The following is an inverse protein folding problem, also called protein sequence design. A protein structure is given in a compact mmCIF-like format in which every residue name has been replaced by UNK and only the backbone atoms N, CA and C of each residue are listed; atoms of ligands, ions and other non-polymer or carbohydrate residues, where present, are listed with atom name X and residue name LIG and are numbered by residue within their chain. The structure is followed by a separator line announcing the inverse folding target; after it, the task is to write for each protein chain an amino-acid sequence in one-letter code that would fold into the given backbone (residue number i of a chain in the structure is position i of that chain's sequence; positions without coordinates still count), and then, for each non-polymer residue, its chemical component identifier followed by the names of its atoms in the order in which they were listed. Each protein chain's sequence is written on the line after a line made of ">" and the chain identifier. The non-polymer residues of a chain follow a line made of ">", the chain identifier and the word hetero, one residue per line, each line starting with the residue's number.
data_IF_264306925204
#
_entry.id   IF_264306925204
#
_cell.length_a   1.000
_cell.length_b   1.000
_cell.length_c   1.000
_cell.angle_alpha   90.00
_cell.angle_beta   90.00
_cell.angle_gamma   90.00
#
_symmetry.space_group_name_H-M   'P 1'
#
loop_
_entity.id
_entity.type
_entity.pdbx_description
1 polymer ?
#
# COMPACT_ATOMS: atom_id res chain seq x y z
N UNK A 1 -3.73 9.95 -5.43
CA UNK A 1 -3.73 9.16 -4.00
C UNK A 1 -3.29 7.90 -3.55
N UNK A 2 -2.73 8.09 -2.98
CA UNK A 2 -1.76 6.80 -2.45
C UNK A 2 -2.73 6.63 -1.11
N UNK A 3 -3.26 5.55 -0.74
CA UNK A 3 -3.78 4.88 0.17
C UNK A 3 -3.34 3.87 0.90
N UNK A 4 -2.46 4.68 2.00
CA UNK A 4 -1.63 3.47 3.00
C UNK A 4 0.03 3.85 2.71
N UNK A 5 0.24 4.86 1.97
CA UNK A 5 1.86 5.56 1.59
C UNK A 5 2.92 5.09 2.37
N UNK A 6 2.57 4.72 3.90
CA UNK A 6 3.66 3.86 4.63
C UNK A 6 4.99 5.32 4.67
N UNK A 7 5.99 4.54 4.24
CA UNK A 7 7.07 5.27 4.09
C UNK A 7 7.83 6.23 2.58
N UNK A 8 6.94 5.79 1.78
CA UNK A 8 6.36 6.39 0.40
C UNK A 8 7.22 6.01 -0.79
N UNK A 9 7.90 4.53 -0.39
CA UNK A 9 8.51 4.09 -1.72
C UNK A 9 8.08 4.10 -2.66
N UNK A 10 6.78 3.94 -3.11
CA UNK A 10 6.00 4.26 -4.39
C UNK A 10 6.13 5.61 -4.75
N UNK A 11 5.28 6.12 -3.97
CA UNK A 11 5.72 8.23 -3.60
C UNK A 11 6.86 8.39 -4.95
N UNK A 12 7.82 8.10 -4.00
CA UNK A 12 8.78 8.44 -4.65
C UNK A 12 9.37 8.23 -5.93
N UNK A 13 9.07 6.92 -6.21
CA UNK A 13 9.50 6.78 -7.69
C UNK A 13 8.06 7.52 -8.55
N UNK A 14 6.80 7.31 -8.11
CA UNK A 14 6.13 8.29 -9.10
C UNK A 14 5.99 9.13 -9.53
N UNK A 15 6.83 10.64 -8.07
CA UNK A 15 6.66 12.04 -8.61
C UNK A 15 8.15 11.90 -8.96
N UNK A 16 9.05 11.36 -9.10
CA UNK A 16 10.05 11.34 -9.70
C UNK A 16 9.79 11.18 -11.41
N UNK A 17 8.54 10.28 -11.68
CA UNK A 17 8.44 9.54 -13.29
C UNK A 17 7.37 10.54 -13.53
N UNK A 18 6.50 11.22 -12.73
CA UNK A 18 5.56 12.21 -13.37
C UNK A 18 5.46 13.15 -12.42
N UNK A 19 6.76 14.61 -12.62
CA UNK A 19 6.83 15.52 -12.18
C UNK A 19 5.51 16.43 -11.80
N UNK A 20 4.82 16.87 -12.75
CA UNK A 20 3.91 17.41 -12.72
C UNK A 20 2.39 17.00 -12.18
N UNK A 21 2.55 15.52 -11.57
CA UNK A 21 1.23 15.15 -10.27
C UNK A 21 0.87 15.86 -9.33
N UNK A 22 -0.27 15.88 -9.07
CA UNK A 22 -0.72 16.67 -7.85
C UNK A 22 -0.83 15.53 -6.84
N UNK A 23 0.48 14.76 -6.55
CA UNK A 23 0.10 13.76 -5.54
C UNK A 23 -0.13 14.26 -4.02
N UNK A 24 -1.25 13.32 -3.28
CA UNK A 24 -1.30 13.44 -2.15
C UNK A 24 -1.43 11.86 -1.79
N UNK A 25 -0.59 11.74 -0.26
CA UNK A 25 -0.41 10.21 0.31
C UNK A 25 -1.26 10.25 1.68
N UNK A 26 -1.88 9.21 1.61
CA UNK A 26 -2.17 9.38 3.60
C UNK A 26 -1.86 7.82 4.06
N UNK A 27 -1.70 7.67 5.30
CA UNK A 27 -1.41 6.44 6.34
C UNK A 27 -2.07 7.16 7.67
N UNK A 28 -2.46 6.00 8.44
CA UNK A 28 -3.24 5.96 9.53
C UNK A 28 -1.85 5.53 10.50
N UNK A 29 -0.93 5.55 10.26
CA UNK A 29 0.02 5.85 11.22
C UNK A 29 1.39 6.52 10.78
N UNK A 30 1.69 8.00 11.76
CA UNK A 30 2.53 8.79 11.96
C UNK A 30 3.91 8.36 12.00
N UNK A 31 4.39 7.38 12.23
CA UNK A 31 5.53 7.32 12.55
C UNK A 31 6.09 6.92 11.28
N UNK A 32 4.95 6.79 10.13
CA UNK A 32 5.28 5.66 9.01
C UNK A 32 5.58 7.19 7.83
N UNK A 33 4.50 8.28 8.18
CA UNK A 33 4.68 9.35 7.45
C UNK A 33 5.81 9.95 7.98
N UNK A 34 6.01 9.96 9.03
CA UNK A 34 7.66 10.74 9.50
C UNK A 34 8.81 10.42 8.50
N UNK A 35 8.83 9.10 7.83
CA UNK A 35 9.74 8.40 7.53
C UNK A 35 9.42 8.95 5.90
N UNK A 36 8.13 8.96 5.28
CA UNK A 36 8.29 9.57 3.72
C UNK A 36 8.45 10.93 3.84
N UNK A 37 8.13 11.64 4.75
CA UNK A 37 8.28 12.81 4.98
C UNK A 37 9.71 13.54 4.78
N UNK A 38 11.20 12.44 5.23
CA UNK A 38 11.93 12.31 5.35
C UNK A 38 12.80 12.07 3.74
N UNK A 39 11.91 11.22 3.13
CA UNK A 39 12.53 10.65 1.67
C UNK A 39 11.62 11.44 0.42
N UNK A 40 10.87 11.74 0.47
CA UNK A 40 10.22 13.00 -0.02
C UNK A 40 10.31 14.20 0.04
N UNK A 41 10.50 14.74 0.77
CA UNK A 41 10.74 15.71 1.04
C UNK A 41 9.59 16.34 1.38
N UNK A 42 9.89 17.58 1.77
CA UNK A 42 8.59 19.22 2.39
C UNK A 42 7.95 19.48 1.12
N UNK A 43 7.75 19.37 -0.01
CA UNK A 43 6.63 19.92 -0.52
C UNK A 43 5.59 18.73 -1.53
N UNK A 44 5.67 17.30 -0.80
CA UNK A 44 4.41 16.42 -1.12
C UNK A 44 3.79 16.12 -0.07
N UNK A 45 2.64 16.50 -0.49
CA UNK A 45 1.36 16.26 0.89
C UNK A 45 0.96 14.95 0.53
N UNK A 46 1.03 15.27 2.45
CA UNK A 46 1.15 13.99 3.59
C UNK A 46 0.24 14.16 4.48
N UNK A 47 -1.05 13.03 4.26
CA UNK A 47 -2.18 13.71 5.61
C UNK A 47 -1.69 12.38 6.64
N UNK A 48 -2.24 12.92 7.90
CA UNK A 48 -2.11 11.54 8.62
C UNK A 48 -3.62 11.39 8.65
N UNK A 49 -4.39 10.36 7.98
CA UNK A 49 -5.89 9.78 7.94
C UNK A 49 -6.15 8.32 7.64
N UNK A 50 -7.06 8.44 8.65
CA UNK A 50 -7.85 6.48 8.44
C UNK A 50 -8.68 6.47 7.39
N UNK A 51 -8.46 5.92 6.43
CA UNK A 51 -8.96 5.41 5.43
C UNK A 51 -10.71 5.21 4.71
N UNK A 52 -10.99 4.58 6.88
CA UNK A 52 -12.57 4.79 7.35
C UNK A 52 -13.33 6.34 7.66
N UNK A 53 -12.32 7.03 7.85
CA UNK A 53 -12.97 8.50 8.78
C UNK A 53 -12.39 9.95 7.73
N UNK A 54 -11.41 9.54 6.86
CA UNK A 54 -10.86 10.99 5.72
C UNK A 54 -12.34 11.68 5.55
N UNK A 55 -11.73 12.68 5.35
CA UNK A 55 -12.46 13.78 4.43
C UNK A 55 -11.15 14.47 4.49
N UNK A 56 -10.70 14.90 3.16
CA UNK A 56 -9.74 15.14 2.12
C UNK A 56 -10.34 16.56 1.39
N UNK A 57 -11.65 17.27 1.59
CA UNK A 57 -12.22 18.07 1.03
C UNK A 57 -11.78 18.27 -0.71
N UNK A 58 -11.29 17.43 -1.26
CA UNK A 58 -11.12 17.52 -2.67
C UNK A 58 -11.51 15.99 -3.16
N UNK A 59 -11.51 15.91 -4.56
CA UNK A 59 -11.61 14.60 -5.74
C UNK A 59 -10.39 14.46 -6.15
N UNK A 60 -10.03 13.04 -6.46
CA UNK A 60 -8.87 12.51 -6.79
C UNK A 60 -9.47 11.93 -8.46
N UNK A 61 -8.40 12.37 -9.51
CA UNK A 61 -8.59 11.09 -11.14
C UNK A 61 -8.33 9.63 -10.55
N UNK A 62 -7.67 9.56 -9.46
CA UNK A 62 -6.93 8.27 -9.30
C UNK A 62 -6.59 7.95 -7.78
N UNK A 63 -7.57 7.10 -7.21
CA UNK A 63 -6.57 6.13 -5.85
C UNK A 63 -5.85 5.17 -6.20
N UNK A 64 -5.02 4.71 -5.59
CA UNK A 64 -4.27 3.49 -5.77
C UNK A 64 -3.77 3.08 -4.12
N UNK A 65 -3.79 1.62 -3.43
CA UNK A 65 -2.97 1.14 -2.83
C UNK A 65 -1.83 -0.31 -3.49
N UNK A 66 -1.12 -0.01 -2.70
CA UNK A 66 0.23 -0.91 -3.21
C UNK A 66 0.46 -1.31 -1.47
N UNK A 67 -0.39 -2.66 -1.14
CA UNK A 67 -0.03 -3.02 -0.15
C UNK A 67 -0.31 -2.49 1.16
N UNK A 68 -0.88 -1.05 0.97
CA UNK A 68 -1.19 0.06 1.90
C UNK A 68 -2.33 -0.46 3.14
N UNK A 69 -3.80 -0.04 2.19
CA UNK A 69 -4.97 -0.75 2.89
C UNK A 69 -5.18 -2.22 2.13
N UNK A 70 -5.22 -2.46 0.97
CA UNK A 70 -5.99 -3.40 0.54
C UNK A 70 -4.45 -3.64 -1.21
N UNK A 71 -4.82 -5.31 -1.17
CA UNK A 71 -4.23 -5.62 -2.43
C UNK A 71 -4.77 -6.74 -3.11
N UNK A 72 -4.43 -7.41 -4.04
CA UNK A 72 -4.95 -8.61 -4.33
C UNK A 72 -3.89 -9.70 -4.69
N UNK A 73 -3.99 -10.79 -4.52
CA UNK A 73 -2.68 -11.78 -4.78
C UNK A 73 -3.38 -12.76 -5.76
N UNK A 74 -2.07 -12.69 -6.95
CA UNK A 74 -2.39 -13.80 -7.70
C UNK A 74 -2.01 -14.93 -7.91
N UNK A 75 -2.42 -16.05 -7.63
CA UNK A 75 -1.89 -17.27 -7.28
C UNK A 75 -1.87 -18.21 -8.49
N UNK A 76 -1.06 -17.69 -9.86
CA UNK A 76 -1.55 -18.43 -11.02
C UNK A 76 -2.39 -18.99 -11.32
N UNK A 77 -3.88 -18.82 -10.79
CA UNK A 77 -4.73 -19.17 -11.31
C UNK A 77 -6.06 -18.52 -12.36
N UNK A 78 -6.90 -18.84 -12.08
CA UNK A 78 -7.94 -17.66 -12.76
C UNK A 78 -8.91 -16.97 -11.86
N UNK A 79 -8.23 -16.93 -10.38
CA UNK A 79 -8.95 -15.97 -9.70
C UNK A 79 -7.67 -15.00 -8.85
N UNK A 80 -8.35 -13.82 -8.77
CA UNK A 80 -7.34 -13.66 -7.82
C UNK A 80 -7.97 -13.14 -6.36
N UNK A 81 -7.30 -13.47 -5.16
CA UNK A 81 -7.62 -13.27 -3.43
C UNK A 81 -6.98 -11.90 -2.90
N UNK A 82 -8.38 -11.27 -2.45
CA UNK A 82 -8.16 -9.49 -2.09
C UNK A 82 -8.19 -9.88 -0.86
N UNK A 83 -6.67 -9.36 -0.46
CA UNK A 83 -6.46 -8.90 0.64
C UNK A 83 -6.86 -7.29 1.73
N UNK A 84 -6.82 -6.85 3.13
CA UNK A 84 -7.08 -5.89 3.86
C UNK A 84 -6.46 -6.51 5.05
N UNK A 85 -5.90 -5.00 5.02
CA UNK A 85 -5.35 -4.82 6.59
C UNK A 85 -7.01 -4.33 7.44
N UNK A 86 -7.54 -4.47 7.10
CA UNK A 86 -9.54 -3.88 7.76
C UNK A 86 -9.88 -5.39 8.10
N UNK A 87 -9.92 -5.68 9.29
CA UNK A 87 -10.56 -7.36 9.76
C UNK A 87 -11.58 -7.72 9.65
N UNK A 88 -12.51 -6.34 9.58
CA UNK A 88 -13.80 -6.30 9.93
C UNK A 88 -14.73 -6.03 7.95
N UNK A 89 -15.96 -7.09 7.65
CA UNK A 89 -15.75 -6.77 6.53
C UNK A 89 -16.71 -5.26 5.78
N UNK A 90 -17.67 -5.31 7.12
CA UNK A 90 -18.15 -3.46 7.02
C UNK A 90 -17.23 -2.40 6.91
N UNK A 91 -15.70 -2.82 7.44
CA UNK A 91 -15.20 -1.51 7.25
C UNK A 91 -14.21 -1.55 5.95
N UNK A 92 -14.49 -2.60 5.27
CA UNK A 92 -13.83 -2.53 3.88
C UNK A 92 -14.65 -2.54 3.20
N UNK A 93 -15.83 -2.52 3.41
CA UNK A 93 -17.60 -2.11 2.30
C UNK A 93 -17.16 -0.08 2.58
N UNK A 94 -17.24 0.23 4.12
CA UNK A 94 -17.52 1.64 4.79
C UNK A 94 -15.74 2.79 3.93
N UNK A 95 -14.55 1.99 3.87
CA UNK A 95 -13.26 2.20 3.34
C UNK A 95 -13.65 2.20 1.58
N UNK A 96 -14.07 1.56 0.64
CA UNK A 96 -15.04 1.74 -0.22
C UNK A 96 -15.51 2.72 -0.53
N UNK A 97 -16.61 2.66 0.22
CA UNK A 97 -17.34 4.38 -0.01
C UNK A 97 -16.59 5.36 0.56
N UNK A 98 -15.94 5.78 1.09
CA UNK A 98 -15.26 6.55 1.61
C UNK A 98 -14.11 7.30 0.61
N UNK A 99 -13.44 6.19 -0.35
CA UNK A 99 -12.74 6.50 -1.21
C UNK A 99 -13.74 6.66 -2.52
N UNK A 100 -14.26 6.37 -2.85
CA UNK A 100 -15.36 6.31 -4.11
C UNK A 100 -15.71 8.19 -3.88
N UNK A 101 -16.36 8.39 -2.79
CA UNK A 101 -16.60 9.81 -2.51
C UNK A 101 -15.58 10.68 -2.65
N UNK A 102 -14.05 10.39 -2.31
CA UNK A 102 -13.08 10.97 -3.35
C UNK A 102 -12.57 10.98 -4.66
N UNK A 103 -13.03 10.07 -5.09
CA UNK A 103 -13.11 9.84 -7.09
C UNK A 103 -13.93 11.36 -7.45
N UNK A 104 -13.81 11.23 -8.87
CA UNK A 104 -14.22 12.07 -9.47
C UNK A 104 -15.03 11.15 -10.35
N UNK A 105 -16.23 11.44 -11.25
CA UNK A 105 -17.06 10.66 -11.47
C UNK A 105 -16.19 9.39 -12.53
N UNK A 106 -15.21 9.77 -13.45
CA UNK A 106 -14.55 8.88 -14.13
C UNK A 106 -13.48 8.29 -13.10
N UNK A 107 -13.13 8.75 -12.12
CA UNK A 107 -12.16 8.65 -11.40
C UNK A 107 -11.98 7.40 -11.20
N UNK A 108 -10.58 6.57 -10.84
CA UNK A 108 -10.01 5.20 -10.90
C UNK A 108 -9.75 5.01 -9.57
N UNK A 109 -10.01 3.43 -8.93
CA UNK A 109 -8.86 3.17 -7.76
C UNK A 109 -8.29 1.68 -8.86
N UNK A 110 -7.15 1.66 -8.00
CA UNK A 110 -6.54 0.77 -8.85
C UNK A 110 -5.48 -0.28 -7.29
N UNK A 111 -5.56 -1.51 -7.56
CA UNK A 111 -4.81 -2.14 -6.80
C UNK A 111 -3.51 -2.41 -7.52
N UNK A 112 -2.47 -2.58 -6.65
CA UNK A 112 -1.37 -3.67 -6.42
C UNK A 112 -1.91 -5.27 -6.71
N UNK A 113 -1.40 -5.96 -7.61
CA UNK A 113 -1.56 -7.46 -7.65
C UNK A 113 -0.02 -7.94 -7.41
N UNK A 114 0.22 -8.66 -6.48
CA UNK A 114 1.46 -9.51 -6.08
C UNK A 114 1.47 -11.02 -6.29
N UNK A 115 2.28 -11.55 -6.77
CA UNK A 115 2.19 -13.04 -7.22
C UNK A 115 2.41 -13.58 -5.40
N UNK A 116 2.62 -14.86 -5.59
CA UNK A 116 2.60 -15.93 -4.64
C UNK A 116 3.79 -15.44 -3.42
N UNK A 117 3.88 -15.31 -2.35
CA UNK A 117 4.94 -15.35 -1.49
C UNK A 117 5.72 -16.33 -1.66
N UNK A 118 6.69 -16.15 -2.27
CA UNK A 118 7.91 -17.22 -2.48
C UNK A 118 9.34 -16.95 -0.95
N UNK A 119 9.54 -18.26 -1.31
CA UNK A 119 11.59 -18.00 -0.60
C UNK A 119 12.11 -16.80 -1.41
N UNK A 120 12.79 -16.09 -0.77
CA UNK A 120 13.48 -15.19 -1.68
C UNK A 120 14.77 -14.56 -0.58
N UNK A 121 15.79 -14.44 -1.35
CA UNK A 121 17.05 -14.25 -1.09
C UNK A 121 17.90 -13.16 -1.57
N UNK A 122 18.37 -12.15 -0.62
CA UNK A 122 18.83 -10.87 -1.62
C UNK A 122 20.28 -10.63 -0.44
N UNK A 123 21.76 -10.63 -1.26
CA UNK A 123 22.44 -9.54 -0.69
C UNK A 123 22.38 -7.77 -0.52
N UNK A 124 22.13 -7.79 0.65
CA UNK A 124 22.52 -5.95 0.83
C UNK A 124 23.24 -5.14 0.60
N UNK A 125 23.55 -3.76 0.17
CA UNK A 125 24.32 -3.28 -0.12
C UNK A 125 25.72 -3.56 0.84
N UNK A 126 25.41 -3.71 1.89
CA UNK A 126 26.01 -3.54 3.36
C UNK A 126 26.97 -4.67 3.49
N UNK A 127 26.22 -5.94 2.67
CA UNK A 127 26.97 -7.26 2.78
C UNK A 127 25.89 -8.07 3.45
N UNK A 128 25.25 -7.70 4.21
CA UNK A 128 24.22 -8.61 5.18
C UNK A 128 23.35 -9.77 3.90
N UNK A 129 23.33 -11.03 4.30
CA UNK A 129 21.89 -11.21 3.29
C UNK A 129 20.51 -11.26 4.35
N UNK A 130 19.88 -10.87 2.93
CA UNK A 130 18.49 -10.62 3.44
C UNK A 130 17.94 -12.14 2.83
N UNK A 131 17.09 -12.76 3.72
CA UNK A 131 15.83 -14.10 3.22
C UNK A 131 14.65 -14.29 3.91
N UNK A 132 13.46 -14.14 3.40
CA UNK A 132 12.43 -14.65 3.56
C UNK A 132 12.33 -16.15 3.02
N UNK A 133 11.80 -17.11 4.25
CA UNK A 133 11.14 -18.10 4.39
C UNK A 133 9.85 -18.67 4.44
N UNK A 134 9.07 -19.33 4.03
CA UNK A 134 7.39 -19.33 3.69
C UNK A 134 7.24 -20.42 3.98
N UNK A 135 6.54 -20.73 5.54
CA UNK A 135 6.00 -21.81 5.82
C UNK A 135 4.31 -22.42 5.96
N UNK A 136 4.11 -23.45 4.93
CA UNK A 136 2.66 -23.06 5.16
C UNK A 136 2.22 -23.78 6.56
N UNK A 137 0.64 -23.17 6.32
CA UNK A 137 -0.06 -23.37 7.48
C UNK A 137 -1.44 -23.70 7.01
N UNK A 138 -2.25 -24.66 7.99
CA UNK A 138 -3.77 -25.11 7.64
C UNK A 138 -4.60 -23.54 8.00
N UNK A 139 -5.61 -23.48 6.75
CA UNK A 139 -6.59 -22.69 7.00
C UNK A 139 -6.29 -21.54 6.00
N UNK A 140 -5.49 -21.87 5.05
CA UNK A 140 -4.94 -20.54 4.06
C UNK A 140 -4.55 -19.27 4.65
N UNK A 141 -3.26 -20.36 5.74
CA UNK A 141 -2.57 -19.52 6.73
C UNK A 141 -0.88 -19.29 6.15
N UNK A 142 0.12 -18.71 6.27
CA UNK A 142 0.98 -19.14 6.53
C UNK A 142 2.24 -18.11 7.10
N UNK A 143 3.21 -19.05 7.28
CA UNK A 143 4.58 -18.05 8.40
C UNK A 143 5.25 -17.50 7.53
N UNK A 144 5.95 -16.36 7.47
CA UNK A 144 7.09 -15.88 6.99
C UNK A 144 8.13 -15.36 7.71
N UNK A 145 9.01 -15.93 7.69
CA UNK A 145 9.68 -15.63 8.56
C UNK A 145 11.19 -14.99 7.73
N UNK A 146 11.70 -13.89 8.40
CA UNK A 146 12.77 -13.09 8.05
C UNK A 146 14.09 -12.92 8.49
N UNK A 147 14.90 -13.36 8.29
CA UNK A 147 16.64 -13.61 8.09
C UNK A 147 17.64 -12.69 7.92
N UNK A 148 18.22 -12.04 8.31
CA UNK A 148 19.09 -11.09 8.28
C UNK A 148 20.27 -12.38 8.65
N UNK A 149 21.35 -12.46 7.90
CA UNK A 149 22.78 -12.96 8.48
C UNK A 149 23.60 -12.56 7.42
#
# INVERSE_FOLDING_TARGET
>A
MELGVGTGLVAEKLIKKLPEIDFLGIDFTESMLLKARQRLGKNVALHHENVLTMDLERKFDAAFSNGGVWNFLDKGETEYTFFSHLVKVQNIIKSFHNVANHLNDAGKLIFSVQGVHKDYEQTLSNGITYSQKIFPMPHDKFEKHYIFS
#
